data_IF_804300046014
#
_entry.id   IF_804300046014
#
_cell.length_a   1.000
_cell.length_b   1.000
_cell.length_c   1.000
_cell.angle_alpha   90.00
_cell.angle_beta   90.00
_cell.angle_gamma   90.00
#
_symmetry.space_group_name_H-M   'P 1'
#
loop_
_entity.id
_entity.type
_entity.pdbx_description
1 polymer ?
#
# COMPACT_ATOMS: atom_id res chain seq x y z
N UNK A 1 18.54 9.62 -7.09
CA UNK A 1 19.48 9.79 -6.04
C UNK A 1 18.96 8.84 -4.83
N UNK A 2 19.88 9.00 -3.80
CA UNK A 2 19.77 8.11 -2.51
C UNK A 2 19.45 9.11 -2.05
N UNK A 3 18.31 9.04 -1.46
CA UNK A 3 17.60 10.11 -0.67
C UNK A 3 17.13 9.95 0.87
N UNK A 4 17.27 8.47 0.70
CA UNK A 4 16.97 8.12 2.70
C UNK A 4 17.48 6.70 2.74
N UNK A 5 18.65 6.59 3.14
CA UNK A 5 19.67 5.36 3.87
C UNK A 5 20.14 5.75 4.67
N UNK A 6 21.51 4.82 4.79
CA UNK A 6 22.35 4.96 5.93
C UNK A 6 23.46 6.02 5.70
N UNK A 7 23.70 6.99 6.42
CA UNK A 7 24.50 7.76 6.61
C UNK A 7 26.14 7.74 7.16
N UNK A 8 27.17 8.95 6.55
CA UNK A 8 28.02 8.87 7.02
C UNK A 8 28.55 8.10 8.24
N UNK A 9 29.35 7.72 8.79
CA UNK A 9 29.70 6.62 9.62
C UNK A 9 29.04 5.71 10.29
N UNK A 10 27.50 5.51 10.11
CA UNK A 10 26.68 4.17 10.32
C UNK A 10 27.33 2.77 10.05
N UNK A 11 27.36 2.01 10.79
CA UNK A 11 27.86 0.53 10.48
C UNK A 11 26.69 -0.53 10.25
N UNK A 12 25.36 0.00 10.28
CA UNK A 12 24.61 -0.70 9.64
C UNK A 12 22.99 0.21 9.16
N UNK A 13 22.05 -0.70 8.58
CA UNK A 13 21.06 0.12 7.98
C UNK A 13 19.63 0.07 9.15
N UNK A 14 20.06 0.05 10.25
CA UNK A 14 19.07 -0.52 11.48
C UNK A 14 18.14 0.61 11.51
N UNK A 15 18.72 1.91 11.47
CA UNK A 15 18.02 3.23 11.46
C UNK A 15 16.90 3.21 10.43
N UNK A 16 17.98 3.33 9.27
CA UNK A 16 16.71 3.54 7.92
C UNK A 16 15.71 3.13 7.98
N UNK A 17 15.73 1.16 8.54
CA UNK A 17 14.79 0.07 8.66
C UNK A 17 13.76 0.95 9.31
N UNK A 18 14.11 0.93 10.74
CA UNK A 18 12.97 1.53 11.64
C UNK A 18 12.30 2.73 11.43
N UNK A 19 13.22 3.64 10.46
CA UNK A 19 12.81 4.82 10.45
C UNK A 19 11.38 4.41 9.64
N UNK A 20 11.58 3.57 8.49
CA UNK A 20 10.68 3.21 7.13
C UNK A 20 9.67 2.69 8.03
N UNK A 21 9.85 1.63 9.13
CA UNK A 21 8.84 0.66 9.51
C UNK A 21 7.83 1.72 10.01
N UNK A 22 8.32 2.66 10.76
CA UNK A 22 7.37 3.27 11.67
C UNK A 22 6.21 4.55 10.68
N UNK A 23 7.59 4.81 9.64
CA UNK A 23 7.25 6.26 8.62
C UNK A 23 7.47 6.07 7.10
N UNK A 24 6.97 5.14 6.46
CA UNK A 24 7.11 4.87 5.18
C UNK A 24 6.57 5.99 4.40
N UNK A 25 5.37 6.46 4.85
CA UNK A 25 4.28 7.44 4.08
C UNK A 25 5.26 8.93 4.36
N UNK A 26 5.49 9.37 5.34
CA UNK A 26 6.00 11.03 5.68
C UNK A 26 7.28 10.59 4.82
N UNK A 27 8.76 9.75 4.88
CA UNK A 27 9.24 9.53 4.12
C UNK A 27 9.19 9.63 2.61
N UNK A 28 8.17 8.74 2.04
CA UNK A 28 7.65 9.09 0.63
C UNK A 28 7.01 10.05 0.23
N UNK A 29 6.11 10.92 1.10
CA UNK A 29 5.93 12.27 0.40
C UNK A 29 7.29 13.44 0.99
N UNK A 30 8.23 13.16 1.46
CA UNK A 30 9.41 14.12 1.82
C UNK A 30 10.73 13.47 0.36
N UNK A 31 10.33 12.18 -0.21
CA UNK A 31 11.34 11.70 -1.34
C UNK A 31 10.22 12.60 -2.93
N UNK A 32 9.09 12.39 -2.56
CA UNK A 32 8.44 12.99 -3.66
C UNK A 32 8.70 14.40 -3.91
N UNK A 33 8.63 14.83 -3.00
CA UNK A 33 8.67 16.53 -2.80
C UNK A 33 10.63 17.26 -3.12
N UNK A 34 11.34 16.62 -2.71
CA UNK A 34 12.66 16.64 -2.99
C UNK A 34 13.30 16.07 -4.33
N UNK A 35 12.43 15.34 -4.94
CA UNK A 35 12.69 14.95 -6.18
C UNK A 35 11.64 14.50 -7.35
N UNK A 36 10.80 15.91 -7.93
CA UNK A 36 9.27 16.06 -8.23
C UNK A 36 9.77 15.53 -9.69
N UNK A 37 8.96 14.44 -9.88
CA UNK A 37 9.41 13.82 -11.50
C UNK A 37 10.40 12.97 -11.78
N UNK A 38 11.57 12.84 -10.85
CA UNK A 38 12.55 12.57 -11.12
C UNK A 38 13.21 10.83 -10.06
N UNK A 39 13.51 9.35 -10.76
CA UNK A 39 13.67 8.52 -9.73
C UNK A 39 14.32 8.83 -8.84
N UNK A 40 13.90 8.32 -7.78
CA UNK A 40 15.15 8.76 -5.96
C UNK A 40 14.98 7.10 -5.56
N UNK A 41 16.15 6.86 -4.74
CA UNK A 41 15.65 5.40 -3.72
C UNK A 41 15.59 5.71 -2.05
N UNK A 42 15.36 5.12 -1.15
CA UNK A 42 14.59 5.23 -0.02
C UNK A 42 15.11 3.58 0.24
N UNK A 43 15.79 3.64 1.59
CA UNK A 43 15.83 2.21 2.15
C UNK A 43 14.91 1.56 3.03
N UNK A 44 13.95 0.51 2.66
CA UNK A 44 12.90 0.24 3.13
C UNK A 44 13.30 -1.19 3.88
N UNK A 45 12.76 -2.02 4.15
CA UNK A 45 12.68 -3.27 5.29
C UNK A 45 13.01 -4.18 4.85
N UNK A 46 12.73 -4.64 3.25
CA UNK A 46 13.57 -5.45 2.47
C UNK A 46 14.46 -5.09 2.36
N UNK A 47 15.23 -4.02 1.77
CA UNK A 47 16.34 -3.38 1.26
C UNK A 47 15.90 -2.12 0.78
N UNK A 48 17.03 -1.86 -0.45
CA UNK A 48 16.81 -0.63 -0.92
C UNK A 48 15.59 -0.56 -1.96
N UNK A 49 14.91 0.44 -2.06
CA UNK A 49 13.80 0.75 -2.86
C UNK A 49 13.96 1.76 -3.73
N UNK A 50 13.45 1.74 -5.09
CA UNK A 50 13.45 2.20 -5.73
C UNK A 50 12.07 3.32 -6.71
N UNK A 51 12.26 4.06 -6.20
CA UNK A 51 11.07 4.65 -6.47
C UNK A 51 10.96 5.68 -7.45
N UNK A 52 10.16 5.09 -9.02
CA UNK A 52 10.00 5.44 -10.13
C UNK A 52 8.57 6.33 -10.64
N UNK A 53 8.80 7.84 -11.17
CA UNK A 53 7.45 8.30 -12.06
C UNK A 53 6.71 7.52 -12.95
N UNK A 54 5.35 7.99 -12.63
CA UNK A 54 4.75 6.95 -13.68
C UNK A 54 4.87 6.86 -14.80
N UNK A 55 5.41 7.76 -15.53
CA UNK A 55 6.36 7.85 -16.65
C UNK A 55 7.01 6.94 -17.41
N UNK A 56 7.62 5.61 -16.05
CA UNK A 56 8.59 4.63 -16.37
C UNK A 56 8.00 3.22 -16.09
N UNK A 57 6.65 3.47 -16.53
CA UNK A 57 5.35 2.32 -15.85
C UNK A 57 5.48 1.38 -17.04
N UNK A 58 5.56 2.12 -18.50
CA UNK A 58 5.50 1.31 -19.12
C UNK A 58 6.75 -0.05 -19.75
N UNK A 59 7.90 1.05 -19.36
CA UNK A 59 9.06 -0.02 -20.03
C UNK A 59 9.30 -0.64 -18.36
N UNK A 60 8.89 -0.54 -17.02
CA UNK A 60 9.29 -1.73 -16.22
C UNK A 60 8.44 -2.58 -16.12
N UNK A 61 7.14 -2.65 -16.61
CA UNK A 61 6.35 -3.66 -16.60
C UNK A 61 6.81 -4.70 -17.84
N UNK A 62 7.49 -4.35 -19.01
CA UNK A 62 7.91 -4.83 -20.19
C UNK A 62 9.45 -5.29 -20.36
N UNK A 63 10.19 -4.54 -19.15
CA UNK A 63 11.41 -5.22 -18.88
C UNK A 63 11.71 -6.85 -18.33
N UNK A 64 12.31 -7.85 -19.20
CA UNK A 64 12.77 -8.94 -19.05
C UNK A 64 13.74 -9.08 -17.93
N UNK A 65 14.27 -7.81 -17.77
CA UNK A 65 15.35 -7.89 -16.72
C UNK A 65 14.97 -7.89 -14.82
N UNK A 66 13.81 -7.49 -15.20
CA UNK A 66 13.21 -7.26 -13.79
C UNK A 66 11.68 -8.23 -13.59
N UNK A 67 12.36 -9.06 -12.60
CA UNK A 67 11.46 -10.19 -12.06
C UNK A 67 10.37 -9.84 -11.21
N UNK A 68 9.19 -9.94 -10.93
CA UNK A 68 8.30 -9.93 -10.38
C UNK A 68 8.42 -11.18 -9.61
N UNK A 69 8.55 -11.65 -9.43
CA UNK A 69 8.88 -13.51 -9.14
C UNK A 69 9.48 -13.08 -7.99
N UNK A 70 11.00 -12.38 -8.31
CA UNK A 70 12.11 -12.77 -7.57
C UNK A 70 12.03 -11.36 -6.60
N UNK A 71 11.51 -10.63 -7.01
CA UNK A 71 10.72 -9.58 -5.84
C UNK A 71 10.03 -10.21 -4.75
N UNK A 72 8.63 -10.68 -5.01
CA UNK A 72 7.66 -11.11 -3.96
C UNK A 72 8.60 -11.96 -3.26
N UNK A 73 9.59 -13.58 -3.64
CA UNK A 73 10.33 -14.27 -3.17
C UNK A 73 11.22 -13.09 -1.71
N UNK A 74 11.89 -12.25 -2.13
CA UNK A 74 12.20 -11.48 -0.96
C UNK A 74 11.13 -10.97 -0.30
N UNK A 75 9.81 -9.82 -0.74
CA UNK A 75 9.53 -9.46 0.16
C UNK A 75 8.40 -10.60 1.23
N UNK A 76 8.24 -11.54 0.87
CA UNK A 76 7.63 -12.65 1.71
C UNK A 76 8.26 -13.44 2.47
N UNK A 77 9.60 -13.07 2.58
CA UNK A 77 10.84 -14.06 2.87
C UNK A 77 11.13 -15.37 2.40
N UNK A 78 10.51 -15.88 1.43
CA UNK A 78 10.31 -17.34 1.25
C UNK A 78 11.95 -18.11 1.21
N UNK A 79 12.97 -17.35 1.41
CA UNK A 79 13.99 -17.99 2.30
C UNK A 79 14.25 -18.66 3.34
N UNK A 80 13.54 -18.05 4.61
CA UNK A 80 13.11 -18.65 5.82
C UNK A 80 12.58 -20.04 5.71
N UNK A 81 13.14 -20.98 6.67
CA UNK A 81 12.36 -21.94 7.14
C UNK A 81 10.97 -21.60 7.61
N UNK A 82 9.76 -22.53 7.17
CA UNK A 82 8.73 -22.19 7.30
C UNK A 82 7.52 -21.28 6.51
N UNK A 83 8.26 -21.02 5.01
CA UNK A 83 7.58 -20.20 4.14
C UNK A 83 7.85 -20.77 2.83
N UNK A 84 7.62 -21.71 2.42
CA UNK A 84 8.00 -22.69 1.92
C UNK A 84 6.64 -23.07 0.88
N UNK A 85 5.73 -22.30 1.18
CA UNK A 85 4.30 -22.18 0.28
C UNK A 85 4.83 -20.86 -0.83
N UNK A 86 5.01 -19.41 -0.09
CA UNK A 86 5.98 -18.54 -0.77
C UNK A 86 6.97 -18.80 -1.68
N UNK A 87 7.54 -20.11 -1.07
CA UNK A 87 8.93 -20.06 -1.91
C UNK A 87 8.12 -21.03 -3.50
N UNK A 88 7.44 -21.83 -3.12
CA UNK A 88 7.11 -22.92 -4.25
C UNK A 88 6.11 -21.43 -5.36
N UNK A 89 4.91 -21.02 -4.29
CA UNK A 89 4.62 -19.82 -5.25
C UNK A 89 5.27 -18.67 -6.12
N UNK A 90 6.76 -18.53 -5.72
CA UNK A 90 7.84 -17.59 -6.02
C UNK A 90 8.59 -18.22 -6.58
N UNK A 91 8.59 -19.38 -7.56
CA UNK A 91 9.59 -20.46 -8.05
C UNK A 91 9.19 -20.09 -10.13
N UNK A 92 9.62 -20.32 -10.25
CA UNK A 92 9.12 -20.45 -11.88
C UNK A 92 8.16 -21.33 -12.64
N UNK A 93 7.80 -22.06 -11.64
CA UNK A 93 6.69 -22.84 -11.94
C UNK A 93 5.35 -21.95 -12.37
N UNK A 94 5.51 -21.10 -12.19
CA UNK A 94 4.38 -20.20 -12.48
C UNK A 94 2.71 -20.35 -12.05
N UNK A 95 2.99 -21.70 -10.82
CA UNK A 95 1.85 -21.88 -10.64
C UNK A 95 0.61 -21.04 -9.79
N UNK A 96 1.38 -20.07 -8.96
CA UNK A 96 0.78 -18.43 -8.35
C UNK A 96 0.25 -17.91 -9.55
N UNK A 97 0.76 -17.44 -10.57
CA UNK A 97 0.40 -16.98 -11.76
C UNK A 97 -0.95 -17.65 -12.55
N UNK A 98 -0.70 -19.12 -12.25
CA UNK A 98 -1.68 -19.73 -13.09
C UNK A 98 -2.83 -19.88 -12.21
N UNK A 99 -2.73 -19.99 -10.85
CA UNK A 99 -4.46 -19.57 -9.49
C UNK A 99 -4.45 -18.68 -9.65
N UNK A 100 -3.71 -17.24 -9.90
CA UNK A 100 -4.15 -16.38 -9.66
C UNK A 100 -5.19 -16.20 -10.67
N UNK A 101 -4.81 -16.35 -12.44
CA UNK A 101 -5.78 -15.82 -13.10
C UNK A 101 -6.81 -17.42 -13.49
N UNK A 102 -6.74 -18.38 -13.20
CA UNK A 102 -7.62 -18.93 -14.08
C UNK A 102 -8.37 -19.59 -12.47
N UNK A 103 -7.96 -19.77 -11.56
CA UNK A 103 -8.92 -20.41 -10.26
C UNK A 103 -9.57 -18.89 -9.44
N UNK A 104 -8.83 -18.16 -9.22
CA UNK A 104 -9.53 -16.91 -8.51
C UNK A 104 -10.59 -16.19 -9.06
N UNK A 105 -10.73 -16.20 -10.81
CA UNK A 105 -11.94 -15.79 -11.26
C UNK A 105 -12.83 -16.30 -11.03
N UNK A 106 -12.46 -18.05 -11.14
CA UNK A 106 -13.91 -18.36 -11.03
C UNK A 106 -14.32 -18.66 -9.39
N UNK A 107 -13.59 -18.86 -8.72
CA UNK A 107 -13.93 -18.82 -7.40
C UNK A 107 -14.29 -17.88 -6.79
N UNK A 108 -14.16 -16.95 -7.09
CA UNK A 108 -15.18 -15.25 -6.94
C UNK A 108 -16.41 -15.56 -6.65
N UNK A 109 -17.01 -16.12 -7.81
CA UNK A 109 -18.43 -16.22 -7.70
C UNK A 109 -18.95 -17.29 -6.54
N UNK A 110 -18.09 -18.23 -6.06
CA UNK A 110 -18.42 -19.03 -4.62
C UNK A 110 -18.05 -18.53 -3.56
N UNK A 111 -16.91 -18.12 -3.26
CA UNK A 111 -16.91 -17.37 -2.26
C UNK A 111 -17.58 -16.12 -1.61
N UNK A 112 -17.58 -15.25 -2.81
CA UNK A 112 -18.78 -13.66 -2.33
C UNK A 112 -19.67 -13.97 -1.75
N UNK A 113 -20.37 -14.77 -2.03
CA UNK A 113 -21.90 -14.96 -1.03
C UNK A 113 -21.42 -15.81 0.03
N UNK A 114 -20.37 -16.35 0.67
CA UNK A 114 -20.47 -17.36 1.72
C UNK A 114 -19.43 -16.19 2.64
N UNK A 115 -18.62 -14.87 2.25
CA UNK A 115 -17.97 -14.26 2.82
C UNK A 115 -18.61 -12.93 3.12
N UNK A 116 -19.62 -12.51 2.28
CA UNK A 116 -20.79 -11.51 2.46
C UNK A 116 -21.77 -12.14 3.53
N UNK A 117 -22.05 -13.68 4.13
CA UNK A 117 -22.99 -13.92 5.01
C UNK A 117 -22.13 -13.80 5.86
N UNK A 118 -21.16 -14.53 6.31
CA UNK A 118 -20.10 -14.30 7.28
C UNK A 118 -19.87 -13.05 8.23
N UNK A 119 -19.31 -12.20 7.11
CA UNK A 119 -19.66 -10.73 7.30
C UNK A 119 -20.57 -9.80 8.07
N UNK A 120 -21.62 -10.18 7.35
CA UNK A 120 -23.40 -9.84 8.24
C UNK A 120 -23.29 -10.49 9.23
N UNK A 121 -22.74 -11.78 9.33
CA UNK A 121 -22.92 -12.19 10.72
C UNK A 121 -22.21 -11.84 11.78
N UNK A 122 -20.89 -11.54 11.18
CA UNK A 122 -19.80 -11.08 12.28
C UNK A 122 -20.52 -9.86 12.89
N UNK A 123 -20.66 -8.85 11.65
CA UNK A 123 -20.98 -7.36 12.11
C UNK A 123 -22.25 -7.08 13.26
N UNK A 124 -23.27 -8.10 13.02
CA UNK A 124 -24.26 -8.76 13.62
C UNK A 124 -23.79 -8.67 15.17
N UNK A 125 -22.95 -9.66 15.53
CA UNK A 125 -22.15 -10.14 16.25
C UNK A 125 -21.71 -9.14 17.54
N UNK A 126 -20.35 -8.62 16.14
CA UNK A 126 -19.66 -7.43 16.99
C UNK A 126 -20.78 -6.18 17.30
N UNK A 127 -21.87 -5.54 16.39
CA UNK A 127 -22.34 -4.13 16.57
C UNK A 127 -23.83 -4.42 17.42
N UNK A 128 -24.19 -5.65 17.55
CA UNK A 128 -25.55 -5.95 17.94
C UNK A 128 -26.82 -5.24 17.16
N UNK A 129 -28.12 -6.00 17.44
CA UNK A 129 -28.73 -5.95 16.44
C UNK A 129 -29.21 -4.57 17.00
N UNK A 130 -28.65 -3.94 17.63
CA UNK A 130 -28.84 -2.06 18.08
C UNK A 130 -29.81 -0.98 17.24
N UNK A 131 -30.75 -0.47 17.13
CA UNK A 131 -30.81 0.30 15.90
C UNK A 131 -30.27 1.57 15.54
N UNK A 132 -29.98 1.85 17.39
CA UNK A 132 -29.10 3.02 17.10
C UNK A 132 -27.63 2.96 16.92
N UNK A 133 -26.98 2.01 16.98
CA UNK A 133 -25.11 2.08 16.09
C UNK A 133 -25.19 2.20 14.76
N UNK A 134 -25.32 1.38 13.54
CA UNK A 134 -26.28 1.56 12.58
C UNK A 134 -26.10 3.02 12.48
N UNK A 135 -27.09 3.53 12.43
CA UNK A 135 -27.25 5.02 12.73
C UNK A 135 -25.89 5.47 13.39
N UNK A 136 -25.56 5.66 14.15
CA UNK A 136 -23.86 6.22 14.94
C UNK A 136 -22.60 5.96 13.81
N UNK A 137 -22.60 5.01 13.33
CA UNK A 137 -21.23 4.52 12.41
C UNK A 137 -21.64 5.05 11.15
N UNK A 138 -22.86 5.66 10.54
CA UNK A 138 -23.08 6.26 9.25
C UNK A 138 -22.71 7.74 9.41
N UNK A 139 -23.24 8.01 10.76
CA UNK A 139 -23.32 9.68 11.11
C UNK A 139 -21.58 9.92 11.97
N UNK A 140 -21.19 8.76 12.23
CA UNK A 140 -19.54 9.06 12.62
C UNK A 140 -18.17 9.42 11.18
N UNK A 141 -19.07 7.97 10.32
CA UNK A 141 -18.06 8.32 8.37
C UNK A 141 -18.13 9.71 7.74
N UNK A 142 -19.36 10.22 8.00
CA UNK A 142 -19.55 12.08 7.80
C UNK A 142 -19.21 12.73 8.16
N UNK A 143 -18.63 12.90 9.53
CA UNK A 143 -18.06 13.79 10.14
C UNK A 143 -17.12 13.62 10.10
N UNK A 144 -16.07 12.97 9.23
CA UNK A 144 -14.49 12.93 8.71
C UNK A 144 -14.26 13.04 7.65
N UNK A 145 -15.15 14.71 7.04
CA UNK A 145 -14.45 15.10 6.18
C UNK A 145 -13.28 16.05 6.84
N UNK A 146 -12.24 16.27 6.05
CA UNK A 146 -11.19 17.19 6.87
C UNK A 146 -11.74 18.71 6.24
N UNK A 147 -12.07 19.56 7.39
CA UNK A 147 -12.13 21.02 7.49
C UNK A 147 -10.67 21.59 6.97
N UNK A 148 -10.83 22.05 5.30
CA UNK A 148 -10.12 23.08 4.79
C UNK A 148 -11.02 23.81 4.08
N UNK A 149 -11.34 25.10 4.51
CA UNK A 149 -10.82 26.42 3.96
C UNK A 149 -11.49 27.41 4.46
N UNK A 150 -10.14 28.21 5.47
CA UNK A 150 -10.60 29.17 5.74
C UNK A 150 -10.16 30.28 4.18
N UNK A 151 -10.73 31.53 4.23
CA UNK A 151 -10.85 32.94 3.34
C UNK A 151 -10.58 33.41 2.23
N UNK A 152 -11.04 33.83 1.89
CA UNK A 152 -10.81 35.17 0.99
C UNK A 152 -12.04 36.44 0.70
N UNK A 153 -11.43 37.46 1.32
CA UNK A 153 -12.33 38.76 1.49
C UNK A 153 -12.63 39.49 0.16
N UNK A 154 -13.24 40.04 -0.36
CA UNK A 154 -13.56 41.57 -0.94
C UNK A 154 -14.58 41.69 -1.90
N UNK A 155 -14.60 43.18 -2.36
CA UNK A 155 -14.87 44.07 -1.61
C UNK A 155 -16.33 44.66 -1.34
N UNK A 156 -17.10 45.93 -0.68
CA UNK A 156 -18.55 46.08 -0.92
C UNK A 156 -19.12 47.09 -2.58
N UNK A 157 -20.12 46.65 -2.56
CA UNK A 157 -20.59 47.60 -4.22
C UNK A 157 -21.31 48.61 -3.32
N UNK A 158 -20.64 49.95 -4.22
CA UNK A 158 -21.17 51.44 -3.71
C UNK A 158 -22.38 51.12 -4.26
N UNK A 159 -23.42 52.08 -3.68
CA UNK A 159 -25.13 52.76 -3.67
C UNK A 159 -24.45 53.76 -4.89
N UNK A 160 -25.11 53.81 -5.79
CA UNK A 160 -26.10 55.10 -6.56
C UNK A 160 -27.48 54.80 -6.93
#
# INVERSE_FOLDING_TARGET
>A
PKLYGRKFGELSDVRAKRDFAFGARQLLEKGLNMSPDKPFRIMGDVGELHILPPKYAYEVRNNEQLSFTMAAFKWFYAHLPGFEGFREGTNESHIMKLVARHQLTHQLTLVTGAVSEECALVLKDVYTDSPGMIHALLASESTTKPASQNGTTSPPKMQT
#
